data_IF_007957177789
#
_entry.id   IF_007957177789
#
_cell.length_a   1.000
_cell.length_b   1.000
_cell.length_c   1.000
_cell.angle_alpha   90.00
_cell.angle_beta   90.00
_cell.angle_gamma   90.00
#
_symmetry.space_group_name_H-M   'P 1'
#
loop_
_entity.id
_entity.type
_entity.pdbx_description
1 polymer ?
#
# COMPACT_ATOMS: atom_id res chain seq x y z
N UNK A 1 -10.14 5.05 -15.49
CA UNK A 1 -10.66 4.01 -14.49
C UNK A 1 -8.49 3.28 -14.36
N UNK A 2 -8.08 4.86 -14.20
CA UNK A 2 -6.45 4.64 -14.51
C UNK A 2 -6.15 4.08 -12.96
N UNK A 3 -6.54 4.76 -11.82
CA UNK A 3 -6.15 4.31 -10.49
C UNK A 3 -5.95 2.82 -9.60
N UNK A 4 -7.04 1.57 -10.80
CA UNK A 4 -7.03 0.63 -10.27
C UNK A 4 -5.70 -0.06 -10.50
N UNK A 5 -5.10 0.26 -11.52
CA UNK A 5 -3.38 -0.68 -11.57
C UNK A 5 -2.56 -0.04 -11.12
N UNK A 6 -2.18 0.76 -10.45
CA UNK A 6 -1.09 1.44 -9.51
C UNK A 6 -1.64 0.69 -7.90
N UNK A 7 -3.16 0.56 -7.65
CA UNK A 7 -3.04 0.29 -6.52
C UNK A 7 -3.50 -1.08 -5.75
N UNK A 8 -3.64 -1.96 -7.46
CA UNK A 8 -3.25 -3.39 -7.25
C UNK A 8 -1.53 -3.98 -7.44
N UNK A 9 -1.32 -3.01 -8.13
CA UNK A 9 0.83 -3.40 -7.98
C UNK A 9 1.15 -3.26 -6.85
N UNK A 10 0.76 -2.01 -6.14
CA UNK A 10 1.17 -1.78 -5.06
C UNK A 10 0.88 -2.78 -3.75
N UNK A 11 -0.27 -3.25 -4.07
CA UNK A 11 -0.71 -3.98 -2.68
C UNK A 11 -0.25 -5.68 -3.26
N UNK A 12 -0.07 -5.62 -4.75
CA UNK A 12 0.84 -7.14 -4.69
C UNK A 12 2.27 -7.12 -4.42
N UNK A 13 3.36 -5.94 -4.74
CA UNK A 13 4.00 -5.46 -4.83
C UNK A 13 4.61 -5.84 -2.92
N UNK A 14 3.84 -5.00 -1.93
CA UNK A 14 3.91 -4.91 -0.68
C UNK A 14 3.98 -6.55 -0.75
N UNK A 15 2.76 -7.15 -0.58
CA UNK A 15 2.81 -8.31 -0.20
C UNK A 15 3.41 -9.64 -0.46
N UNK A 16 4.26 -9.28 -1.93
CA UNK A 16 5.23 -10.44 -2.08
C UNK A 16 6.52 -9.62 -1.38
N UNK A 17 6.76 -8.86 -1.35
CA UNK A 17 8.12 -8.83 -0.54
C UNK A 17 8.15 -8.74 1.15
N UNK A 18 6.69 -8.74 2.10
CA UNK A 18 6.33 -9.30 3.45
C UNK A 18 6.51 -11.01 3.02
N UNK A 19 6.31 -11.59 2.29
CA UNK A 19 6.03 -13.24 2.02
C UNK A 19 7.79 -13.44 1.61
N UNK A 20 8.76 -12.85 1.16
CA UNK A 20 10.28 -12.97 0.81
C UNK A 20 10.57 -12.40 2.06
N UNK A 21 10.29 -11.95 2.95
CA UNK A 21 11.55 -11.21 4.16
C UNK A 21 10.64 -11.98 5.28
N UNK A 22 9.44 -12.70 5.68
CA UNK A 22 8.88 -13.32 6.95
C UNK A 22 8.69 -15.02 6.56
N UNK A 23 8.59 -15.39 5.19
CA UNK A 23 8.65 -16.93 4.97
C UNK A 23 8.42 -17.36 3.51
N UNK A 24 10.33 -17.44 3.18
CA UNK A 24 10.30 -17.25 1.96
C UNK A 24 10.04 -19.04 1.08
N UNK A 25 9.53 -20.00 1.85
CA UNK A 25 9.13 -21.04 1.74
C UNK A 25 7.58 -20.78 1.40
N UNK A 26 6.71 -20.36 1.38
CA UNK A 26 5.63 -20.29 1.56
C UNK A 26 5.05 -19.61 0.15
N UNK A 27 6.31 -19.79 -1.02
CA UNK A 27 6.24 -18.60 -2.83
C UNK A 27 5.61 -20.18 -3.04
N UNK A 28 5.27 -21.15 -2.81
CA UNK A 28 5.31 -22.28 -3.75
C UNK A 28 3.66 -22.21 -3.69
N UNK A 29 3.30 -21.82 -3.13
CA UNK A 29 1.46 -21.77 -2.19
C UNK A 29 0.84 -20.94 -2.53
N UNK A 30 0.11 -20.76 -3.72
CA UNK A 30 -1.11 -19.53 -4.17
C UNK A 30 -1.69 -19.74 -3.03
N UNK A 31 -2.26 -21.17 -1.89
CA UNK A 31 -3.42 -20.65 -0.96
C UNK A 31 -2.52 -20.06 0.27
N UNK A 32 -1.36 -20.04 0.81
CA UNK A 32 -0.21 -18.89 1.69
C UNK A 32 -0.49 -18.36 0.88
N UNK A 33 0.23 -17.48 -0.10
CA UNK A 33 0.33 -16.10 -0.61
C UNK A 33 -1.23 -15.37 -0.65
N UNK A 34 -2.70 -16.27 -0.50
CA UNK A 34 -3.70 -15.70 -0.07
C UNK A 34 -4.33 -15.54 1.38
N UNK A 35 -3.86 -16.71 2.20
CA UNK A 35 -4.45 -16.15 3.52
C UNK A 35 -3.09 -15.07 3.84
N UNK A 36 -4.09 -14.57 4.27
CA UNK A 36 -3.90 -13.28 4.83
C UNK A 36 -3.45 -13.13 6.52
N UNK A 37 -2.46 -13.75 6.81
CA UNK A 37 -1.88 -13.86 8.30
C UNK A 37 -1.14 -13.14 9.07
N UNK A 38 -0.17 -12.12 7.66
CA UNK A 38 0.79 -11.38 7.67
C UNK A 38 0.54 -10.11 7.19
N UNK A 39 0.92 -9.42 7.51
CA UNK A 39 0.74 -7.99 7.01
C UNK A 39 1.06 -8.19 5.01
N UNK A 40 1.18 -6.65 4.88
CA UNK A 40 1.13 -5.85 3.51
C UNK A 40 2.54 -4.83 3.79
N UNK A 41 3.88 -5.40 3.62
CA UNK A 41 4.73 -4.06 3.68
C UNK A 41 4.85 -2.99 2.93
N UNK A 42 4.68 -1.63 3.37
CA UNK A 42 3.99 -0.42 2.98
C UNK A 42 5.00 0.40 2.41
N UNK A 43 5.87 0.38 2.51
CA UNK A 43 7.31 0.89 1.70
C UNK A 43 7.32 0.34 0.13
N UNK A 44 7.58 -1.20 0.14
CA UNK A 44 7.63 -1.50 -1.42
C UNK A 44 6.30 -1.48 -1.96
N UNK A 45 5.69 -1.69 -1.86
CA UNK A 45 3.81 -1.11 -2.33
C UNK A 45 3.67 0.07 -2.55
N UNK A 46 4.29 0.88 -1.83
CA UNK A 46 4.43 2.33 -1.96
C UNK A 46 5.07 2.90 -3.17
N UNK A 47 6.75 1.92 -3.40
CA UNK A 47 7.05 2.78 -4.11
C UNK A 47 6.84 2.12 -5.44
N UNK A 48 6.34 1.23 -5.96
CA UNK A 48 5.57 -0.48 -6.90
C UNK A 48 4.65 0.90 -7.45
N UNK A 49 3.55 1.19 -6.51
CA UNK A 49 2.44 2.37 -6.55
C UNK A 49 2.79 3.46 -7.57
N UNK A 50 3.78 4.42 -6.95
CA UNK A 50 4.24 5.72 -7.28
C UNK A 50 5.06 5.56 -8.93
N UNK A 51 6.03 4.02 -9.17
CA UNK A 51 6.64 3.69 -9.94
C UNK A 51 5.81 3.62 -10.89
N UNK A 52 4.44 2.77 -10.56
CA UNK A 52 3.24 2.59 -11.83
C UNK A 52 2.57 4.25 -12.52
N UNK A 53 2.74 4.83 -11.39
CA UNK A 53 1.80 6.37 -11.75
C UNK A 53 2.95 7.27 -12.43
N UNK A 54 4.11 6.90 -12.15
CA UNK A 54 5.52 7.73 -12.99
C UNK A 54 5.41 7.05 -14.33
N UNK A 55 5.33 5.78 -14.77
CA UNK A 55 5.44 5.16 -15.95
C UNK A 55 4.32 5.69 -17.02
N UNK A 56 2.93 5.10 -16.31
CA UNK A 56 1.53 5.64 -16.79
C UNK A 56 1.85 7.56 -16.94
N UNK A 57 2.11 8.28 -16.66
CA UNK A 57 2.49 9.54 -16.71
C UNK A 57 3.19 10.12 -18.01
N UNK A 58 4.47 9.22 -17.65
CA UNK A 58 5.48 9.29 -18.59
C UNK A 58 4.52 8.74 -20.23
N UNK A 59 4.38 8.00 -20.46
CA UNK A 59 3.72 7.87 -21.34
C UNK A 59 2.80 8.28 -22.10
N UNK A 60 1.55 8.92 -20.83
CA UNK A 60 0.34 9.71 -21.23
C UNK A 60 0.90 11.18 -22.16
N UNK A 61 2.51 11.22 -21.81
CA UNK A 61 2.80 12.90 -22.25
C UNK A 61 1.99 13.81 -21.19
N UNK A 62 2.10 13.36 -20.15
CA UNK A 62 1.48 14.41 -18.80
C UNK A 62 2.37 14.80 -17.69
N UNK A 63 1.82 15.83 -17.06
CA UNK A 63 2.48 15.86 -15.92
C UNK A 63 2.41 15.31 -14.68
N UNK A 64 3.87 14.64 -13.98
CA UNK A 64 3.68 13.61 -13.63
C UNK A 64 2.70 14.52 -11.56
N UNK A 65 3.03 15.57 -11.59
CA UNK A 65 2.42 16.33 -10.65
C UNK A 65 1.27 16.42 -9.99
N UNK A 66 0.51 16.33 -11.68
CA UNK A 66 -0.96 16.83 -12.03
C UNK A 66 -1.70 15.58 -11.83
N UNK A 67 -1.18 14.04 -12.01
CA UNK A 67 -1.13 12.64 -11.75
C UNK A 67 -1.42 12.41 -10.40
N UNK A 68 -0.05 13.25 -9.62
CA UNK A 68 -0.72 12.87 -7.85
C UNK A 68 -1.45 13.63 -7.23
N UNK A 69 -0.73 15.16 -8.11
CA UNK A 69 -2.72 15.77 -7.21
C UNK A 69 -4.27 15.43 -7.45
N UNK A 70 -4.10 14.30 -8.10
CA UNK A 70 -5.39 13.76 -8.82
C UNK A 70 -5.93 12.56 -7.64
N UNK A 71 -4.03 12.25 -7.65
CA UNK A 71 -4.48 10.94 -6.22
C UNK A 71 -4.40 11.37 -4.86
N UNK A 72 -3.95 12.19 -4.53
CA UNK A 72 -3.65 12.73 -3.37
C UNK A 72 -5.10 12.37 -2.80
N UNK A 73 -6.35 13.37 -3.24
CA UNK A 73 -8.21 12.83 -2.33
C UNK A 73 -8.13 11.24 -2.13
N UNK A 74 -7.61 10.09 -2.99
CA UNK A 74 -7.64 8.90 -2.55
C UNK A 74 -6.50 8.54 -1.68
N UNK A 75 -5.58 9.26 -1.41
CA UNK A 75 -4.36 8.38 -0.48
C UNK A 75 -4.92 9.24 0.94
N UNK A 76 -5.50 10.21 1.19
CA UNK A 76 -6.86 10.51 2.25
C UNK A 76 -7.02 9.53 2.87
N UNK A 77 -8.06 9.39 1.76
CA UNK A 77 -9.20 8.23 2.03
C UNK A 77 -8.72 7.19 2.89
N UNK A 78 -7.80 6.31 1.86
CA UNK A 78 -6.94 5.25 2.51
C UNK A 78 -5.85 5.11 3.72
N UNK A 79 -5.50 6.89 4.00
CA UNK A 79 -5.00 6.58 5.33
C UNK A 79 -5.82 6.79 6.30
N UNK A 80 -7.29 7.99 6.03
CA UNK A 80 -8.64 7.54 7.06
C UNK A 80 -8.90 6.35 7.46
N UNK A 81 -9.12 5.59 5.92
CA UNK A 81 -9.41 4.19 6.38
C UNK A 81 -8.54 3.25 7.32
N UNK A 82 -7.08 3.35 6.77
CA UNK A 82 -6.16 3.10 7.64
C UNK A 82 -6.32 3.32 9.43
N UNK A 83 -6.25 4.45 9.75
CA UNK A 83 -5.84 4.88 10.72
C UNK A 83 -7.51 4.76 11.59
N UNK A 84 -8.72 4.47 11.32
CA UNK A 84 -9.81 3.75 11.38
C UNK A 84 -9.67 2.60 12.08
N UNK A 85 -9.36 1.77 10.77
CA UNK A 85 -9.16 0.09 11.00
C UNK A 85 -7.79 0.02 12.68
N UNK A 86 -7.27 1.10 12.78
CA UNK A 86 -5.99 1.03 14.11
C UNK A 86 -6.89 1.17 15.17
N UNK A 87 -8.01 1.86 15.26
CA UNK A 87 -8.63 2.16 16.69
C UNK A 87 -9.78 0.79 16.67
N UNK A 88 -9.63 0.01 15.34
CA UNK A 88 -10.51 -1.46 15.50
C UNK A 88 -9.86 -2.37 16.46
N UNK A 89 -8.60 -2.40 15.62
CA UNK A 89 -7.54 -3.49 15.68
C UNK A 89 -6.59 -3.11 16.85
N UNK A 90 -6.65 -2.00 17.69
CA UNK A 90 -5.72 -1.60 18.96
C UNK A 90 -4.08 -1.62 18.81
N UNK A 91 -4.05 -0.94 17.16
CA UNK A 91 -2.66 -1.39 16.38
C UNK A 91 -1.74 -0.35 16.26
N UNK A 92 -2.40 0.81 16.43
CA UNK A 92 -1.69 2.31 15.97
C UNK A 92 -1.89 3.28 17.73
N UNK A 93 -1.52 2.47 18.85
CA UNK A 93 -1.14 3.32 19.80
C UNK A 93 -0.50 4.54 19.75
N UNK A 94 -0.49 5.83 19.67
CA UNK A 94 0.32 6.90 20.05
C UNK A 94 0.99 6.92 21.28
N UNK A 95 2.02 7.49 21.50
CA UNK A 95 2.99 7.60 22.66
C UNK A 95 1.85 8.23 23.59
N UNK A 96 1.52 7.56 25.21
CA UNK A 96 0.53 7.64 25.65
C UNK A 96 1.13 8.87 26.38
N UNK A 97 0.03 10.13 26.35
CA UNK A 97 0.48 11.33 27.02
C UNK A 97 0.28 11.51 28.26
N UNK A 98 1.59 12.05 29.20
CA UNK A 98 1.39 11.95 30.26
C UNK A 98 0.51 12.79 31.32
N UNK A 99 -0.49 13.41 30.50
CA UNK A 99 -1.76 14.45 30.97
C UNK A 99 -2.89 13.92 30.89
N UNK A 100 -3.52 13.56 31.87
CA UNK A 100 -4.78 13.46 31.68
C UNK A 100 -5.44 13.05 33.28
#
# INVERSE_FOLDING_TARGET
>A
DDVTVPLLVGLVAGRLVTLALDDPNSIGSLSDMLVIRSGVEFWPGAAAAAGVVAWQANRADRSPLERLAALAPLALVGYAAYEATCVFRDGCLGPVSPVG
#
